data_IF_206789502823
#
_entry.id   IF_206789502823
#
_cell.length_a   1.000
_cell.length_b   1.000
_cell.length_c   1.000
_cell.angle_alpha   90.00
_cell.angle_beta   90.00
_cell.angle_gamma   90.00
#
_symmetry.space_group_name_H-M   'P 1'
#
loop_
_entity.id
_entity.type
_entity.pdbx_description
1 polymer ?
#
# COMPACT_ATOMS: atom_id res chain seq x y z
N UNK A 1 -53.61 -45.39 -2.44
CA UNK A 1 -52.27 -44.80 -3.49
C UNK A 1 -51.89 -43.59 -2.56
N UNK A 2 -50.60 -43.86 -2.75
CA UNK A 2 -50.29 -42.57 -1.72
C UNK A 2 -49.02 -42.24 -2.56
N UNK A 3 -49.15 -40.58 -2.46
CA UNK A 3 -47.91 -39.65 -3.49
C UNK A 3 -46.26 -39.45 -2.96
N UNK A 4 -45.78 -40.39 -4.35
CA UNK A 4 -44.02 -39.94 -4.22
C UNK A 4 -44.11 -38.57 -3.86
N UNK A 5 -43.21 -38.03 -3.04
CA UNK A 5 -42.72 -37.01 -3.59
C UNK A 5 -41.15 -36.95 -3.78
N UNK A 6 -40.75 -37.09 -4.94
CA UNK A 6 -39.71 -36.73 -5.55
C UNK A 6 -39.01 -35.69 -4.70
N UNK A 7 -38.07 -35.32 -3.94
CA UNK A 7 -36.83 -34.51 -3.51
C UNK A 7 -36.30 -33.99 -4.82
N UNK A 8 -36.11 -32.79 -5.42
CA UNK A 8 -35.21 -32.27 -6.13
C UNK A 8 -33.79 -31.78 -5.34
N UNK A 9 -32.75 -32.87 -5.74
CA UNK A 9 -31.69 -31.98 -4.71
C UNK A 9 -31.00 -31.05 -5.90
N UNK A 10 -30.94 -29.64 -5.49
CA UNK A 10 -30.17 -28.86 -6.31
C UNK A 10 -28.90 -28.83 -5.79
N UNK A 11 -27.79 -28.50 -6.52
CA UNK A 11 -26.31 -28.92 -6.70
C UNK A 11 -25.74 -27.85 -5.82
N UNK A 12 -25.28 -27.93 -4.51
CA UNK A 12 -24.91 -26.79 -3.90
C UNK A 12 -23.17 -26.20 -4.78
N UNK A 13 -23.30 -25.39 -5.47
CA UNK A 13 -22.08 -24.99 -6.03
C UNK A 13 -20.90 -24.71 -4.95
N UNK A 14 -20.17 -25.21 -4.66
CA UNK A 14 -19.37 -25.16 -3.55
C UNK A 14 -18.30 -23.77 -4.26
N UNK A 15 -18.42 -22.52 -4.33
CA UNK A 15 -17.21 -21.87 -4.72
C UNK A 15 -16.13 -21.85 -3.75
N UNK A 16 -15.09 -22.61 -4.21
CA UNK A 16 -13.61 -22.93 -4.11
C UNK A 16 -12.79 -20.91 -4.26
N UNK A 17 -13.26 -20.40 -3.07
CA UNK A 17 -12.14 -19.53 -2.39
C UNK A 17 -11.06 -19.27 -3.51
N UNK A 18 -10.21 -19.47 -4.09
CA UNK A 18 -9.09 -19.23 -3.93
C UNK A 18 -8.19 -18.98 -2.98
N UNK A 19 -6.96 -18.98 -2.39
CA UNK A 19 -6.57 -18.73 -1.27
C UNK A 19 -5.89 -17.01 -1.66
N UNK A 20 -6.11 -16.54 -0.75
CA UNK A 20 -5.61 -15.02 -1.06
C UNK A 20 -4.31 -15.16 -1.08
N UNK A 21 -3.48 -14.48 -2.44
CA UNK A 21 -2.22 -14.42 -2.28
C UNK A 21 -1.83 -13.20 -1.51
N UNK A 22 -0.81 -13.33 -1.23
CA UNK A 22 -0.51 -12.56 0.09
C UNK A 22 1.58 -12.02 -0.28
N UNK A 23 1.50 -10.64 -0.52
CA UNK A 23 2.57 -10.18 -0.90
C UNK A 23 3.39 -9.30 -0.04
N UNK A 24 4.84 -9.24 -0.31
CA UNK A 24 5.76 -8.83 0.79
C UNK A 24 6.53 -7.17 0.23
N UNK A 25 6.53 -6.17 0.83
CA UNK A 25 7.33 -5.20 0.36
C UNK A 25 8.19 -4.94 1.57
N UNK A 26 9.30 -4.21 1.19
CA UNK A 26 10.47 -3.78 2.54
C UNK A 26 10.55 -2.63 1.61
N UNK A 27 10.56 -1.29 2.51
CA UNK A 27 10.76 0.22 2.27
C UNK A 27 11.55 0.34 3.62
N UNK A 28 12.39 1.84 2.61
CA UNK A 28 13.51 2.53 4.00
C UNK A 28 12.42 3.76 4.04
N UNK A 29 13.11 4.57 5.53
CA UNK A 29 12.28 5.55 6.18
C UNK A 29 12.22 6.88 4.65
N UNK A 30 11.38 7.97 5.17
CA UNK A 30 11.34 9.07 4.18
C UNK A 30 12.11 10.00 4.70
N UNK A 31 11.59 9.73 6.65
CA UNK A 31 12.58 10.47 7.32
C UNK A 31 12.64 10.04 8.74
N UNK A 32 13.99 10.40 9.23
CA UNK A 32 14.00 10.20 10.70
C UNK A 32 14.53 11.09 11.69
N UNK A 33 15.17 11.37 12.73
CA UNK A 33 15.62 12.88 13.49
C UNK A 33 15.62 11.73 15.11
N UNK A 34 16.27 12.47 15.90
CA UNK A 34 16.74 12.27 17.39
C UNK A 34 16.36 13.83 17.61
N UNK A 35 15.26 13.94 18.85
CA UNK A 35 15.03 14.92 19.94
C UNK A 35 15.66 14.73 21.29
N UNK A 36 16.09 15.54 21.83
CA UNK A 36 16.69 16.15 23.23
C UNK A 36 15.86 16.95 23.56
N UNK A 37 15.75 16.34 25.01
CA UNK A 37 14.93 16.33 26.55
C UNK A 37 15.61 17.95 27.24
N UNK A 38 15.99 18.76 25.94
CA UNK A 38 16.19 20.37 25.85
C UNK A 38 14.86 21.22 26.23
N UNK A 39 14.81 22.04 27.72
CA UNK A 39 13.78 22.73 28.19
C UNK A 39 13.77 23.92 26.72
N UNK A 40 15.03 24.25 26.33
CA UNK A 40 14.62 25.46 25.34
C UNK A 40 14.18 24.88 24.10
N UNK A 41 14.43 24.00 23.81
CA UNK A 41 13.51 22.70 22.50
C UNK A 41 14.60 23.56 21.21
N UNK A 42 15.69 24.11 21.60
CA UNK A 42 16.64 23.95 20.39
C UNK A 42 17.78 22.92 19.70
N UNK A 43 17.81 21.62 20.28
CA UNK A 43 18.76 20.45 20.44
C UNK A 43 17.87 19.83 19.09
N UNK A 44 18.50 19.25 18.02
CA UNK A 44 18.03 17.92 17.49
C UNK A 44 19.27 16.99 16.59
N UNK A 45 18.83 16.58 15.79
CA UNK A 45 19.49 15.51 14.83
C UNK A 45 18.85 15.09 13.84
N UNK A 46 18.42 15.40 12.71
CA UNK A 46 17.83 15.58 11.85
C UNK A 46 18.27 14.76 10.48
N UNK A 47 19.39 14.68 10.29
CA UNK A 47 20.47 14.37 8.88
C UNK A 47 21.48 13.98 9.17
N UNK A 48 21.77 13.27 10.96
CA UNK A 48 22.90 12.66 11.11
C UNK A 48 23.01 11.25 10.93
N UNK A 49 23.92 10.69 10.73
CA UNK A 49 24.45 9.33 10.21
C UNK A 49 23.50 8.46 10.97
N UNK A 50 23.60 8.78 12.12
CA UNK A 50 22.67 8.09 13.46
C UNK A 50 21.68 8.36 14.13
N UNK A 51 20.54 7.72 14.62
CA UNK A 51 19.96 8.30 15.82
C UNK A 51 19.87 7.52 17.31
N UNK A 52 19.49 8.31 17.86
CA UNK A 52 19.58 8.02 19.40
C UNK A 52 17.78 7.96 19.91
N UNK A 53 18.09 6.92 21.57
CA UNK A 53 16.85 6.41 22.15
C UNK A 53 17.32 6.11 23.27
N UNK A 54 16.61 6.60 24.69
CA UNK A 54 16.78 5.78 25.80
C UNK A 54 17.53 6.73 26.66
N UNK A 55 18.47 6.48 27.56
CA UNK A 55 18.86 7.68 28.76
C UNK A 55 20.73 7.41 28.26
N UNK A 56 21.13 8.42 28.50
CA UNK A 56 22.25 9.03 28.29
C UNK A 56 22.86 9.20 29.89
N UNK A 57 24.17 8.89 30.07
CA UNK A 57 24.72 8.74 31.37
C UNK A 57 24.47 10.61 32.20
N UNK A 58 24.48 10.69 33.27
CA UNK A 58 23.84 11.55 34.46
C UNK A 58 24.91 12.71 33.79
N UNK A 59 26.13 12.69 33.22
CA UNK A 59 27.07 13.78 33.21
C UNK A 59 26.32 14.45 31.24
N UNK A 60 25.35 14.58 31.15
CA UNK A 60 24.84 15.22 29.82
C UNK A 60 23.91 16.00 30.25
N UNK A 61 23.74 17.15 29.59
CA UNK A 61 22.87 18.58 29.83
C UNK A 61 21.16 17.94 29.24
N UNK A 62 21.56 16.89 28.26
CA UNK A 62 20.08 16.53 27.73
C UNK A 62 20.44 14.94 27.62
N UNK A 63 19.93 14.07 29.06
CA UNK A 63 20.14 12.67 28.89
C UNK A 63 18.56 11.97 28.27
N UNK A 64 17.59 12.27 28.31
CA UNK A 64 16.78 11.64 27.44
C UNK A 64 16.83 12.09 25.81
N UNK A 65 16.76 11.11 24.93
CA UNK A 65 16.77 11.15 23.82
C UNK A 65 15.36 10.12 23.16
N UNK A 66 14.80 10.62 22.62
CA UNK A 66 14.30 9.63 21.26
C UNK A 66 14.30 9.87 19.59
N UNK A 67 14.40 8.45 19.38
CA UNK A 67 14.34 8.57 18.07
C UNK A 67 13.25 8.45 17.23
N UNK A 68 12.71 9.07 15.76
CA UNK A 68 11.56 9.57 15.23
C UNK A 68 11.83 8.75 14.16
N UNK A 69 10.91 7.88 13.22
CA UNK A 69 10.95 6.92 12.04
C UNK A 69 10.04 7.34 11.14
N UNK A 70 9.68 7.83 10.02
CA UNK A 70 8.28 7.73 9.05
C UNK A 70 8.77 7.05 7.79
N UNK A 71 8.00 5.96 6.60
CA UNK A 71 8.06 5.19 5.86
C UNK A 71 7.06 5.54 4.93
N UNK A 72 7.29 5.64 3.51
CA UNK A 72 6.23 5.45 2.89
C UNK A 72 5.68 4.67 2.66
N UNK A 73 4.34 3.99 2.79
CA UNK A 73 3.86 2.70 2.30
C UNK A 73 2.85 2.77 1.13
N UNK A 74 2.57 3.77 0.93
CA UNK A 74 2.28 3.90 -0.44
C UNK A 74 2.86 3.15 -1.61
N UNK A 75 3.44 2.36 -1.64
CA UNK A 75 3.79 1.25 -2.30
C UNK A 75 2.89 -0.13 -2.46
N UNK A 76 2.24 0.09 -1.38
CA UNK A 76 0.98 -1.49 -0.54
C UNK A 76 -0.34 -0.13 -0.97
N UNK A 77 -0.93 -0.87 -2.13
CA UNK A 77 -2.25 -0.70 -2.83
C UNK A 77 -3.21 -0.88 -1.92
N UNK A 78 -4.43 0.79 -2.48
CA UNK A 78 -4.94 1.26 -0.86
C UNK A 78 -6.24 0.20 -1.30
N UNK A 79 -6.87 -0.04 -0.24
CA UNK A 79 -7.74 -1.35 -0.15
C UNK A 79 -6.93 -2.61 0.39
N UNK A 80 -5.79 -2.48 0.51
CA UNK A 80 -5.11 -4.24 1.12
C UNK A 80 -5.28 -4.16 2.41
N UNK A 81 -5.53 -5.33 2.93
CA UNK A 81 -5.14 -5.69 4.10
C UNK A 81 -4.21 -6.33 4.95
N UNK A 82 -3.37 -5.65 5.97
CA UNK A 82 -2.01 -5.59 5.82
C UNK A 82 -2.05 -6.74 7.09
N UNK A 83 -1.24 -8.04 6.99
CA UNK A 83 -1.32 -9.18 7.74
C UNK A 83 -0.16 -9.31 8.48
N UNK A 84 1.12 -8.87 8.10
CA UNK A 84 2.06 -8.50 8.99
C UNK A 84 2.82 -7.14 8.46
N UNK A 85 3.92 -6.45 9.86
CA UNK A 85 4.56 -5.68 9.90
C UNK A 85 5.36 -5.96 10.85
N UNK A 86 6.70 -5.65 10.24
CA UNK A 86 8.07 -5.82 10.86
C UNK A 86 9.12 -4.28 11.05
N UNK A 87 9.30 -3.62 12.06
CA UNK A 87 10.09 -2.79 11.58
C UNK A 87 11.62 -3.33 12.15
N UNK A 88 13.01 -2.87 11.59
CA UNK A 88 14.42 -3.43 12.01
C UNK A 88 15.19 -1.96 11.92
N UNK A 89 15.76 -1.80 12.23
CA UNK A 89 16.74 -0.91 12.93
C UNK A 89 18.14 -1.63 13.23
N UNK A 90 19.36 -0.96 12.77
CA UNK A 90 20.29 -1.41 12.93
C UNK A 90 21.47 -0.62 14.12
N UNK A 91 21.07 -1.63 15.12
CA UNK A 91 22.11 -1.09 16.54
C UNK A 91 23.64 -0.67 16.27
N UNK A 92 24.40 0.36 16.11
CA UNK A 92 25.50 0.45 15.99
C UNK A 92 26.69 0.85 17.25
N UNK A 93 25.67 1.13 18.31
CA UNK A 93 26.96 1.54 19.29
C UNK A 93 25.50 1.43 20.87
N UNK A 94 26.64 1.03 21.81
CA UNK A 94 25.67 0.73 23.21
C UNK A 94 26.90 0.95 24.17
N UNK A 95 26.73 0.93 25.75
CA UNK A 95 27.70 0.96 26.44
C UNK A 95 26.89 0.38 27.60
N UNK A 96 25.59 -0.55 27.55
CA UNK A 96 24.74 -0.96 28.18
C UNK A 96 24.24 -1.82 27.75
N UNK A 97 24.21 -3.31 28.23
CA UNK A 97 23.22 -4.76 28.13
C UNK A 97 21.87 -4.54 27.61
N UNK A 98 21.16 -5.52 27.52
CA UNK A 98 19.66 -5.82 27.16
C UNK A 98 18.96 -4.41 27.81
N UNK A 99 18.49 -4.09 27.24
CA UNK A 99 17.10 -2.82 27.54
C UNK A 99 15.50 -2.93 26.61
N UNK A 100 14.70 -3.08 27.28
CA UNK A 100 13.47 -2.74 26.44
C UNK A 100 13.02 -1.52 25.80
N UNK A 101 12.69 -1.63 24.08
CA UNK A 101 12.75 -0.20 23.13
C UNK A 101 11.00 -0.38 22.93
N UNK A 102 10.58 0.40 23.00
CA UNK A 102 9.63 0.39 22.75
C UNK A 102 8.99 1.99 21.26
N UNK A 103 8.45 0.71 20.59
CA UNK A 103 7.27 1.55 19.17
C UNK A 103 5.94 2.61 19.97
N UNK A 104 6.29 3.69 19.28
CA UNK A 104 4.56 4.44 19.75
C UNK A 104 4.42 4.68 18.30
N UNK A 105 2.90 5.20 18.08
CA UNK A 105 2.73 5.92 16.91
C UNK A 105 2.73 7.30 17.47
N UNK A 106 3.22 7.94 15.90
CA UNK A 106 2.73 9.30 15.97
C UNK A 106 1.83 10.27 16.35
N UNK A 107 0.92 10.97 16.48
CA UNK A 107 -0.59 10.89 16.21
C UNK A 107 -0.37 12.48 15.45
N UNK A 108 0.73 13.28 15.59
CA UNK A 108 1.03 14.70 15.11
C UNK A 108 2.46 14.96 13.85
N UNK A 109 1.85 15.49 12.76
CA UNK A 109 2.81 15.49 11.98
C UNK A 109 4.18 16.41 12.34
N UNK A 110 5.85 15.95 11.85
CA UNK A 110 6.44 16.56 12.01
C UNK A 110 7.81 16.99 10.93
N UNK A 111 8.33 17.65 10.77
CA UNK A 111 9.26 17.64 9.62
C UNK A 111 10.69 17.51 10.03
N UNK A 112 11.77 16.41 9.04
CA UNK A 112 12.77 16.37 8.85
C UNK A 112 13.45 17.69 8.21
N UNK A 113 14.24 18.32 9.41
CA UNK A 113 15.19 19.76 9.27
C UNK A 113 15.94 19.29 8.64
N UNK A 114 17.30 20.34 8.28
CA UNK A 114 18.98 20.03 7.78
C UNK A 114 19.65 19.24 8.82
N UNK A 115 19.67 19.66 10.02
CA UNK A 115 20.54 19.77 11.47
C UNK A 115 21.10 18.45 11.50
N UNK A 116 22.56 18.22 11.35
CA UNK A 116 23.63 17.21 11.25
C UNK A 116 24.30 17.56 12.64
N UNK A 117 23.68 16.13 13.70
CA UNK A 117 24.12 15.95 15.04
C UNK A 117 25.64 15.92 15.16
N UNK A 118 26.30 15.84 15.75
CA UNK A 118 27.78 14.87 16.32
C UNK A 118 27.47 14.56 17.39
N UNK A 119 28.78 12.81 17.52
CA UNK A 119 28.94 12.70 18.61
C UNK A 119 27.62 11.90 19.56
N UNK A 120 26.52 12.20 19.03
CA UNK A 120 25.11 11.86 19.66
C UNK A 120 24.58 12.75 20.89
N UNK A 121 25.23 14.34 20.61
CA UNK A 121 24.67 15.52 21.16
C UNK A 121 23.59 16.27 20.84
N UNK A 122 23.44 15.92 19.33
CA UNK A 122 22.80 16.80 18.51
C UNK A 122 23.65 18.27 18.17
N UNK A 123 22.67 18.79 17.62
CA UNK A 123 23.41 20.15 17.29
C UNK A 123 22.00 21.23 17.62
N UNK A 124 22.47 22.31 17.15
CA UNK A 124 21.32 23.61 17.44
C UNK A 124 20.51 23.58 16.31
N UNK A 125 19.43 23.31 16.82
CA UNK A 125 18.26 23.23 15.93
C UNK A 125 17.92 24.50 14.72
N UNK A 126 18.00 24.34 13.17
CA UNK A 126 17.46 25.09 12.29
C UNK A 126 16.61 25.05 11.92
N UNK A 127 15.67 26.21 11.61
CA UNK A 127 14.38 25.92 10.74
C UNK A 127 13.94 24.71 9.74
N UNK A 128 12.68 24.21 10.13
CA UNK A 128 12.68 22.74 10.05
C UNK A 128 12.92 21.69 10.79
N UNK A 129 13.49 21.69 12.17
CA UNK A 129 14.00 20.70 12.39
C UNK A 129 12.88 20.02 13.32
N UNK A 130 12.37 19.05 14.07
CA UNK A 130 11.99 18.37 15.00
C UNK A 130 12.77 18.82 16.21
N UNK A 131 12.47 19.57 17.55
CA UNK A 131 13.05 19.27 18.72
C UNK A 131 12.11 18.57 19.55
N UNK A 132 12.66 18.51 21.04
CA UNK A 132 11.73 18.33 22.36
C UNK A 132 10.42 19.03 22.64
N UNK A 133 10.34 20.61 21.91
CA UNK A 133 9.07 21.18 22.19
C UNK A 133 8.81 21.74 21.00
N UNK A 134 9.61 21.46 19.51
CA UNK A 134 9.21 21.21 18.78
C UNK A 134 8.49 20.82 17.43
N UNK A 135 7.38 20.36 16.40
CA UNK A 135 7.17 19.51 15.96
C UNK A 135 7.91 20.05 14.08
N UNK A 136 8.32 21.47 14.28
CA UNK A 136 8.88 22.27 13.66
C UNK A 136 9.22 23.42 14.20
N UNK A 137 10.44 23.43 14.25
CA UNK A 137 11.87 24.70 15.47
C UNK A 137 11.30 26.11 14.41
N UNK A 138 10.98 27.07 15.40
CA UNK A 138 10.58 28.50 14.97
C UNK A 138 9.12 28.46 14.38
N UNK A 139 8.14 27.48 14.08
CA UNK A 139 7.16 27.53 14.03
C UNK A 139 5.83 27.10 14.38
N UNK A 140 5.97 25.57 14.61
CA UNK A 140 5.17 24.63 15.25
C UNK A 140 4.99 23.93 16.41
N UNK A 141 4.57 23.69 17.50
CA UNK A 141 4.73 22.97 18.74
C UNK A 141 4.27 21.89 18.89
N UNK A 142 4.53 20.92 19.77
CA UNK A 142 4.35 19.49 20.07
C UNK A 142 2.85 20.32 20.90
N UNK A 143 2.01 19.48 21.13
CA UNK A 143 0.89 19.84 22.27
C UNK A 143 1.85 18.84 23.66
N UNK A 144 2.18 18.11 23.64
CA UNK A 144 3.14 17.72 24.85
C UNK A 144 4.75 17.63 24.69
N UNK A 145 5.41 18.06 25.68
CA UNK A 145 7.29 18.01 25.01
C UNK A 145 7.31 16.95 25.18
N UNK A 146 8.44 16.56 24.00
CA UNK A 146 8.49 15.32 23.98
C UNK A 146 8.10 14.35 22.73
N UNK A 147 7.19 14.77 22.18
CA UNK A 147 6.16 14.01 20.92
C UNK A 147 5.03 13.84 21.16
N UNK A 148 4.01 14.19 20.42
CA UNK A 148 2.79 13.44 21.02
C UNK A 148 2.61 12.00 19.74
N UNK A 149 1.90 11.43 20.73
CA UNK A 149 2.13 9.72 20.57
C UNK A 149 1.37 9.01 21.24
N UNK A 150 0.54 7.65 20.88
CA UNK A 150 0.03 6.99 21.19
C UNK A 150 0.71 6.45 22.64
N UNK A 151 0.26 6.64 23.53
CA UNK A 151 0.38 6.35 24.93
C UNK A 151 0.82 4.32 24.94
N UNK A 152 0.16 3.42 24.22
CA UNK A 152 0.15 2.13 24.26
C UNK A 152 1.55 1.88 22.53
N UNK A 153 2.32 1.24 22.96
CA UNK A 153 2.93 0.79 22.40
C UNK A 153 2.37 -0.21 21.30
N UNK A 154 3.10 0.18 19.92
CA UNK A 154 2.87 -0.71 19.03
C UNK A 154 3.91 -1.68 18.82
N UNK A 155 4.99 -1.88 19.34
CA UNK A 155 5.71 -2.75 19.93
C UNK A 155 6.63 -2.89 20.30
N UNK A 156 6.98 -3.99 21.18
CA UNK A 156 8.29 -3.93 21.95
C UNK A 156 9.33 -4.75 21.92
N UNK A 157 10.56 -4.52 21.84
CA UNK A 157 11.57 -5.66 21.91
C UNK A 157 12.78 -5.18 23.22
N UNK A 158 13.48 -6.22 23.48
CA UNK A 158 14.52 -6.18 24.47
C UNK A 158 15.75 -6.06 23.30
N UNK A 159 16.56 -5.09 23.13
CA UNK A 159 17.85 -4.92 22.41
C UNK A 159 19.27 -5.04 23.39
N UNK A 160 19.93 -5.97 22.92
CA UNK A 160 21.04 -6.24 23.82
C UNK A 160 22.38 -5.39 23.22
N UNK A 161 23.32 -6.16 23.33
CA UNK A 161 24.52 -5.19 22.86
C UNK A 161 25.34 -5.63 21.87
N UNK A 162 24.67 -6.81 21.49
CA UNK A 162 25.45 -6.95 19.82
C UNK A 162 24.90 -5.73 18.84
N UNK A 163 25.71 -5.49 18.22
CA UNK A 163 25.55 -4.36 16.91
C UNK A 163 25.37 -5.57 15.74
N UNK A 164 23.86 -5.10 15.69
CA UNK A 164 22.94 -6.23 14.72
C UNK A 164 21.79 -5.40 14.55
N UNK A 165 20.99 -6.16 13.01
CA UNK A 165 19.79 -5.35 12.95
C UNK A 165 18.96 -6.11 13.95
N UNK A 166 17.99 -5.24 14.89
CA UNK A 166 16.93 -5.59 15.45
C UNK A 166 15.81 -5.39 14.99
N UNK A 167 14.13 -6.05 15.25
CA UNK A 167 13.41 -6.55 14.42
C UNK A 167 12.17 -6.49 15.64
N UNK A 168 11.34 -5.44 16.02
CA UNK A 168 10.32 -5.23 15.87
C UNK A 168 9.38 -6.25 15.53
N UNK A 169 9.04 -7.33 16.00
CA UNK A 169 7.96 -8.48 14.92
C UNK A 169 6.68 -7.91 14.74
N UNK A 170 5.50 -8.44 13.80
CA UNK A 170 4.66 -8.13 14.11
C UNK A 170 3.45 -8.36 15.15
N UNK A 171 3.26 -6.89 15.55
CA UNK A 171 1.93 -7.45 16.74
C UNK A 171 0.69 -6.34 16.19
N UNK A 172 -0.36 -6.80 16.62
CA UNK A 172 -1.73 -6.72 16.27
C UNK A 172 -1.63 -5.23 16.03
N UNK A 173 -1.03 -4.50 16.76
CA UNK A 173 -0.95 -3.15 17.10
C UNK A 173 0.05 -2.24 15.83
N UNK A 174 1.19 -3.04 15.54
CA UNK A 174 1.55 -2.63 14.15
C UNK A 174 0.96 -2.95 12.88
N UNK A 175 -0.04 -3.70 13.19
CA UNK A 175 -0.55 -3.84 12.13
C UNK A 175 -1.78 -3.00 11.44
N UNK A 176 -2.26 -2.76 12.82
CA UNK A 176 -3.58 -1.64 13.06
C UNK A 176 -3.31 -0.39 12.22
N UNK A 177 -1.41 0.53 13.29
CA UNK A 177 -0.42 1.35 12.67
C UNK A 177 -1.06 1.66 10.86
N UNK A 178 -0.09 -0.03 10.25
CA UNK A 178 0.07 0.67 8.97
C UNK A 178 -0.88 0.35 8.62
N UNK A 179 -2.06 -0.26 8.60
CA UNK A 179 -3.22 0.10 7.59
C UNK A 179 -4.09 1.42 8.10
N UNK A 180 -4.46 2.10 9.05
CA UNK A 180 -4.69 2.72 9.28
C UNK A 180 -4.05 4.17 8.49
N UNK A 181 -2.30 4.20 7.70
CA UNK A 181 -1.73 5.03 6.94
C UNK A 181 -1.87 4.65 5.32
N UNK A 182 -2.41 3.87 4.93
CA UNK A 182 -2.68 2.91 3.61
C UNK A 182 -4.22 3.71 4.10
N UNK A 183 -5.09 3.36 4.87
CA UNK A 183 -6.89 3.76 5.35
C UNK A 183 -6.64 5.67 4.49
N UNK A 184 -5.53 5.93 5.33
CA UNK A 184 -5.58 7.46 5.18
C UNK A 184 -4.21 7.99 5.32
N UNK A 185 -3.41 7.92 4.10
CA UNK A 185 -2.37 8.06 3.95
C UNK A 185 -1.89 9.89 4.99
N UNK A 186 -2.44 10.80 4.78
CA UNK A 186 -2.59 12.10 5.80
C UNK A 186 -2.26 12.15 6.84
N UNK A 187 -2.51 10.48 7.41
CA UNK A 187 -2.39 10.28 8.99
C UNK A 187 -1.01 9.49 8.70
N UNK A 188 -0.23 9.19 8.39
CA UNK A 188 1.36 8.65 8.67
C UNK A 188 2.10 9.43 8.73
N UNK A 189 2.62 9.59 10.42
CA UNK A 189 3.66 10.18 11.29
C UNK A 189 4.81 9.54 11.31
N UNK A 190 4.37 8.04 11.47
CA UNK A 190 5.60 7.68 11.94
C UNK A 190 5.66 6.85 13.35
N UNK A 191 6.77 6.16 13.48
CA UNK A 191 6.92 6.00 15.23
C UNK A 191 7.66 6.76 15.80
N UNK A 192 8.23 6.88 16.81
CA UNK A 192 8.98 7.00 18.03
C UNK A 192 9.12 6.20 18.79
N UNK A 193 10.59 5.93 18.83
CA UNK A 193 11.63 5.01 19.45
C UNK A 193 11.86 5.47 20.98
N UNK A 194 11.36 4.71 21.88
CA UNK A 194 11.67 5.09 23.49
C UNK A 194 12.03 4.32 23.70
N UNK A 195 14.07 4.27 24.96
CA UNK A 195 14.17 3.05 25.46
C UNK A 195 13.72 3.85 27.09
N UNK A 196 13.98 3.09 27.68
CA UNK A 196 13.87 3.83 29.58
C UNK A 196 14.83 5.09 29.72
N UNK A 197 13.33 5.53 30.17
CA UNK A 197 13.82 6.80 30.68
C UNK A 197 13.69 7.60 31.99
N UNK A 198 14.87 8.10 32.78
CA UNK A 198 15.07 8.11 34.28
C UNK A 198 15.97 7.13 34.80
N UNK A 199 16.61 7.71 35.23
CA UNK A 199 18.02 6.85 36.24
C UNK A 199 19.07 6.52 35.11
N UNK A 200 19.24 5.12 35.41
CA UNK A 200 20.26 4.64 34.46
C UNK A 200 20.43 4.68 33.44
N UNK A 201 21.56 4.83 32.89
CA UNK A 201 22.20 4.71 31.46
C UNK A 201 21.38 3.68 30.23
N UNK A 202 20.64 3.68 29.61
CA UNK A 202 19.86 2.73 28.49
C UNK A 202 19.86 3.80 27.10
N UNK A 203 20.80 4.32 26.45
CA UNK A 203 20.87 4.78 25.52
C UNK A 203 21.34 3.83 24.37
N UNK A 204 20.98 3.54 23.13
CA UNK A 204 21.43 3.02 22.26
C UNK A 204 21.36 3.51 20.57
N UNK A 205 22.22 3.55 20.19
CA UNK A 205 22.47 4.08 18.74
C UNK A 205 21.83 3.38 17.71
N UNK A 206 21.46 4.14 16.89
CA UNK A 206 21.14 3.37 15.49
C UNK A 206 21.17 4.13 14.60
N UNK A 207 21.41 3.33 12.90
CA UNK A 207 21.66 3.77 12.02
C UNK A 207 20.33 4.47 11.43
N UNK A 208 20.75 5.66 10.50
CA UNK A 208 19.18 6.48 10.01
C UNK A 208 19.58 6.00 8.57
N UNK A 209 18.81 6.47 7.83
CA UNK A 209 18.36 6.73 6.08
C UNK A 209 19.56 7.68 5.59
N UNK A 210 20.22 8.21 6.26
CA UNK A 210 21.70 8.73 5.45
C UNK A 210 22.78 8.03 5.28
N UNK A 211 22.81 7.05 6.47
CA UNK A 211 23.62 5.84 6.60
C UNK A 211 24.25 4.77 5.56
N UNK A 212 25.18 4.12 5.49
CA UNK A 212 25.05 3.04 4.62
C UNK A 212 23.58 2.28 4.38
N UNK A 213 23.51 2.03 2.86
CA UNK A 213 22.11 1.45 2.85
C UNK A 213 22.06 -0.07 2.83
N UNK A 214 23.33 -0.86 3.28
CA UNK A 214 22.99 -2.08 4.67
C UNK A 214 22.96 -2.26 5.89
N UNK A 215 22.38 -0.69 6.84
CA UNK A 215 22.28 -0.52 7.75
C UNK A 215 21.20 0.42 8.18
N UNK A 216 20.65 0.62 6.69
CA UNK A 216 19.50 1.86 6.83
C UNK A 216 18.08 0.91 7.44
N UNK A 217 17.27 1.41 8.55
CA UNK A 217 16.18 1.17 8.97
C UNK A 217 15.10 0.88 7.99
N UNK A 218 14.37 -0.57 7.90
CA UNK A 218 13.66 -1.02 6.96
C UNK A 218 12.05 -1.28 7.81
N UNK A 219 11.16 -1.41 6.74
CA UNK A 219 9.88 -1.69 7.55
C UNK A 219 9.75 -2.86 6.30
N UNK A 220 8.98 -3.91 6.90
CA UNK A 220 8.46 -4.96 6.29
C UNK A 220 6.96 -5.09 6.34
N UNK A 221 5.95 -5.02 5.36
CA UNK A 221 4.83 -4.82 5.35
C UNK A 221 4.41 -6.03 4.18
N UNK A 222 3.61 -7.47 5.60
CA UNK A 222 2.85 -8.30 4.27
C UNK A 222 1.47 -7.84 4.08
N UNK A 223 1.12 -8.09 3.11
CA UNK A 223 -0.79 -7.72 2.75
C UNK A 223 -1.07 -8.45 2.03
N UNK A 224 -2.73 -8.70 2.18
CA UNK A 224 -3.28 -9.35 1.05
C UNK A 224 -3.92 -8.12 0.40
N UNK A 225 -4.04 -7.95 -1.12
CA UNK A 225 -3.86 -7.15 -2.21
C UNK A 225 -5.19 -7.57 -2.32
N UNK A 226 -6.53 -5.61 -2.59
CA UNK A 226 -7.93 -6.22 -3.10
C UNK A 226 -8.09 -7.11 -4.41
N UNK A 227 -9.39 -7.73 -3.96
CA UNK A 227 -9.44 -8.60 -5.50
C UNK A 227 -10.07 -7.44 -6.64
N UNK A 228 -9.92 -7.87 -7.99
CA UNK A 228 -10.13 -6.97 -8.92
C UNK A 228 -11.85 -6.40 -8.78
N UNK A 229 -12.08 -5.71 -9.10
CA UNK A 229 -13.53 -5.19 -8.81
C UNK A 229 -14.46 -4.69 -9.49
N UNK A 230 -15.36 -5.43 -10.33
CA UNK A 230 -16.45 -4.40 -11.15
C UNK A 230 -16.81 -3.01 -10.93
N UNK A 231 -16.94 -2.27 -11.79
CA UNK A 231 -17.70 -0.61 -11.87
C UNK A 231 -17.73 -0.12 -12.38
N UNK A 232 -18.87 0.99 -12.66
CA UNK A 232 -19.09 1.77 -13.64
C UNK A 232 -21.18 0.82 -14.21
N UNK A 233 -21.59 1.71 -15.27
CA UNK A 233 -22.50 1.04 -15.86
C UNK A 233 -22.61 0.92 -17.23
N UNK A 234 -23.02 -0.49 -17.75
CA UNK A 234 -22.26 -0.87 -18.83
C UNK A 234 -23.69 -0.71 -19.74
N UNK A 235 -23.48 -0.25 -21.33
CA UNK A 235 -24.61 -0.02 -22.15
C UNK A 235 -25.49 -1.33 -22.57
N UNK A 236 -26.96 -0.84 -22.48
CA UNK A 236 -27.52 -1.71 -22.88
C UNK A 236 -27.84 -2.21 -24.57
N UNK A 237 -27.20 -3.41 -25.01
CA UNK A 237 -27.16 -3.73 -26.22
C UNK A 237 -28.91 -3.49 -27.01
N UNK A 238 -28.34 -3.94 -28.47
CA UNK A 238 -29.96 -3.36 -29.42
C UNK A 238 -31.00 -4.31 -28.92
N UNK A 239 -30.26 -5.61 -28.30
CA UNK A 239 -31.11 -6.83 -28.06
C UNK A 239 -31.80 -6.80 -26.54
N UNK A 240 -31.25 -5.99 -25.88
CA UNK A 240 -31.99 -5.57 -24.13
C UNK A 240 -30.92 -5.93 -23.23
N UNK A 241 -29.97 -6.72 -23.74
CA UNK A 241 -28.77 -7.22 -22.60
C UNK A 241 -28.04 -6.60 -22.14
N UNK A 242 -26.68 -6.24 -21.19
CA UNK A 242 -26.96 -6.47 -20.59
C UNK A 242 -25.23 -6.76 -20.24
N UNK A 243 -23.76 -6.67 -20.91
CA UNK A 243 -22.79 -7.07 -20.98
C UNK A 243 -21.87 -6.79 -19.50
N UNK A 244 -21.05 -7.87 -18.84
CA UNK A 244 -21.06 -7.85 -17.49
C UNK A 244 -19.59 -8.32 -17.79
N UNK A 245 -18.37 -7.27 -17.09
CA UNK A 245 -17.26 -7.71 -17.35
C UNK A 245 -16.91 -8.67 -15.78
N UNK A 246 -16.02 -9.71 -16.06
CA UNK A 246 -15.38 -10.39 -15.03
C UNK A 246 -13.73 -10.70 -15.32
N UNK A 247 -13.32 -11.11 -13.66
CA UNK A 247 -12.42 -11.48 -14.26
C UNK A 247 -11.81 -12.81 -13.33
N UNK A 248 -10.54 -14.11 -13.84
CA UNK A 248 -10.15 -15.24 -13.10
C UNK A 248 -9.04 -14.96 -13.21
N UNK A 249 -8.18 -15.30 -12.03
CA UNK A 249 -7.03 -15.32 -11.60
C UNK A 249 -5.95 -13.91 -11.12
N UNK A 250 -5.24 -13.28 -10.87
CA UNK A 250 -4.20 -12.33 -10.39
C UNK A 250 -3.50 -11.73 -11.10
N UNK A 251 -3.89 -10.47 -11.70
CA UNK A 251 -2.65 -9.61 -12.38
C UNK A 251 -1.53 -9.60 -11.95
N UNK A 252 -0.25 -10.42 -11.91
CA UNK A 252 0.82 -10.60 -11.22
C UNK A 252 1.74 -10.36 -13.03
N UNK A 253 3.17 -9.76 -11.96
CA UNK A 253 4.25 -9.14 -12.57
C UNK A 253 5.01 -10.80 -13.30
N UNK A 254 4.77 -11.49 -12.65
CA UNK A 254 5.94 -12.45 -12.95
C UNK A 254 5.62 -13.65 -13.26
N UNK A 255 3.67 -13.79 -13.48
CA UNK A 255 3.35 -14.98 -13.83
C UNK A 255 3.36 -15.03 -15.36
N UNK A 256 3.06 -14.23 -16.04
CA UNK A 256 3.78 -14.71 -17.86
C UNK A 256 2.27 -14.53 -18.29
N UNK A 257 1.51 -15.29 -17.64
CA UNK A 257 -0.61 -15.65 -17.98
C UNK A 257 -1.23 -16.00 -17.00
N UNK A 258 -2.16 -16.42 -17.07
CA UNK A 258 -3.15 -16.67 -16.36
C UNK A 258 -3.72 -15.68 -15.35
N UNK A 259 -4.38 -14.47 -15.49
CA UNK A 259 -4.88 -13.48 -15.55
C UNK A 259 -6.02 -12.86 -16.64
N UNK A 260 -7.51 -13.32 -17.02
CA UNK A 260 -8.31 -13.62 -17.69
C UNK A 260 -9.47 -12.71 -17.44
N UNK A 261 -9.41 -11.36 -18.29
CA UNK A 261 -10.12 -10.68 -17.91
C UNK A 261 -11.64 -10.91 -18.66
N UNK A 262 -12.43 -11.35 -18.40
CA UNK A 262 -13.63 -11.85 -19.47
C UNK A 262 -14.59 -10.82 -19.81
N UNK A 263 -15.62 -11.05 -20.78
CA UNK A 263 -16.77 -10.22 -20.71
C UNK A 263 -18.12 -11.45 -21.35
N UNK A 264 -18.80 -11.36 -20.77
CA UNK A 264 -20.35 -12.00 -20.96
C UNK A 264 -21.54 -11.76 -21.24
N UNK A 265 -22.32 -11.81 -21.50
CA UNK A 265 -23.85 -11.39 -21.93
C UNK A 265 -24.28 -10.33 -22.96
N UNK A 266 -22.79 -10.75 -24.00
CA UNK A 266 -22.57 -10.03 -25.16
C UNK A 266 -23.04 -10.42 -26.79
N UNK A 267 -23.21 -9.66 -28.03
CA UNK A 267 -23.89 -9.82 -28.40
C UNK A 267 -23.17 -11.11 -29.40
N UNK A 268 -23.63 -12.49 -30.10
CA UNK A 268 -22.59 -13.36 -30.71
C UNK A 268 -22.14 -12.51 -32.28
N UNK A 269 -20.67 -13.36 -32.39
CA UNK A 269 -20.42 -13.23 -33.75
C UNK A 269 -19.95 -11.74 -33.73
N UNK A 270 -19.78 -10.85 -32.94
CA UNK A 270 -19.15 -9.76 -33.15
C UNK A 270 -17.52 -9.53 -32.92
N UNK A 271 -17.07 -8.43 -33.18
CA UNK A 271 -15.94 -7.76 -33.10
C UNK A 271 -15.74 -7.12 -32.16
N UNK A 272 -14.98 -7.07 -31.02
CA UNK A 272 -14.76 -6.29 -29.83
C UNK A 272 -13.30 -6.09 -29.92
N UNK A 273 -13.45 -5.61 -28.23
CA UNK A 273 -11.78 -5.33 -27.99
C UNK A 273 -11.96 -4.78 -26.66
N UNK A 274 -10.75 -5.65 -25.88
CA UNK A 274 -10.41 -5.13 -24.38
C UNK A 274 -9.79 -3.34 -24.70
N UNK A 275 -9.87 -2.55 -23.77
CA UNK A 275 -9.59 -1.38 -23.34
C UNK A 275 -8.54 -0.92 -22.32
N UNK A 276 -7.68 -0.20 -21.85
CA UNK A 276 -7.37 0.09 -20.71
C UNK A 276 -6.35 1.48 -20.48
N UNK A 277 -6.31 1.53 -18.86
CA UNK A 277 -5.26 3.00 -19.07
C UNK A 277 -5.56 2.89 -17.33
N UNK A 278 -4.08 3.67 -17.22
CA UNK A 278 -3.54 3.41 -15.66
C UNK A 278 -3.59 4.51 -15.22
N UNK A 279 -4.33 5.84 -15.22
CA UNK A 279 -4.47 7.08 -14.56
C UNK A 279 -6.05 6.53 -13.88
N UNK A 280 -6.45 5.73 -13.43
CA UNK A 280 -7.80 5.29 -12.94
C UNK A 280 -9.04 5.40 -13.73
N UNK A 281 -10.45 5.40 -12.88
CA UNK A 281 -11.96 5.58 -12.70
C UNK A 281 -11.76 7.16 -13.67
N UNK A 282 -12.99 6.86 -14.89
CA UNK A 282 -13.58 7.84 -14.96
C UNK A 282 -14.80 7.78 -15.39
N UNK A 283 -15.45 9.11 -15.80
CA UNK A 283 -17.08 8.76 -16.08
C UNK A 283 -17.35 10.04 -17.46
N UNK A 284 -17.25 9.45 -18.58
CA UNK A 284 -17.42 10.08 -19.77
C UNK A 284 -18.22 9.86 -20.74
N UNK A 285 -19.31 10.88 -21.51
CA UNK A 285 -20.14 10.24 -22.48
C UNK A 285 -19.09 9.72 -24.03
N UNK A 286 -19.85 8.43 -24.09
CA UNK A 286 -19.10 7.72 -25.12
C UNK A 286 -20.19 6.72 -25.71
N UNK A 287 -20.39 6.98 -27.46
CA UNK A 287 -20.58 6.15 -28.17
C UNK A 287 -22.29 5.91 -27.50
N UNK A 288 -23.07 6.51 -26.81
CA UNK A 288 -23.67 6.21 -26.54
C UNK A 288 -24.08 5.75 -24.82
N UNK A 289 -23.17 5.51 -24.58
CA UNK A 289 -22.46 4.65 -22.91
C UNK A 289 -21.59 5.63 -22.38
N UNK A 290 -20.78 4.99 -21.58
CA UNK A 290 -19.78 5.34 -20.59
C UNK A 290 -18.88 5.26 -20.76
N UNK A 291 -17.94 5.54 -20.94
CA UNK A 291 -16.12 5.50 -20.77
C UNK A 291 -15.81 5.68 -19.61
N UNK A 292 -15.56 4.58 -18.87
CA UNK A 292 -14.72 4.34 -17.71
C UNK A 292 -13.38 4.18 -17.19
N UNK A 293 -12.60 4.50 -17.88
CA UNK A 293 -11.43 4.20 -18.03
C UNK A 293 -10.94 5.86 -18.52
N UNK A 294 -10.18 6.50 -17.29
CA UNK A 294 -9.57 7.31 -17.83
C UNK A 294 -8.64 7.67 -19.05
N UNK A 295 -9.01 9.00 -19.95
CA UNK A 295 -7.40 8.88 -20.91
C UNK A 295 -5.98 8.99 -20.58
N UNK A 296 -5.21 8.89 -21.09
CA UNK A 296 -4.89 7.61 -22.22
C UNK A 296 -5.18 6.74 -22.11
N UNK A 297 -6.09 6.23 -23.04
CA UNK A 297 -5.87 4.69 -23.36
C UNK A 297 -5.47 4.25 -24.19
N UNK A 298 -5.08 2.52 -23.91
CA UNK A 298 -4.48 1.79 -24.96
C UNK A 298 -5.30 0.70 -25.47
N UNK A 299 -5.25 0.12 -26.44
CA UNK A 299 -5.75 -0.97 -26.95
C UNK A 299 -5.67 -2.58 -27.16
N UNK A 300 -6.26 -3.30 -26.74
CA UNK A 300 -6.06 -5.00 -27.34
C UNK A 300 -6.09 -5.33 -28.74
N UNK A 301 -6.17 -6.41 -29.04
CA UNK A 301 -5.81 -7.11 -29.84
C UNK A 301 -7.96 -7.42 -30.40
N UNK A 302 -8.31 -6.86 -31.37
CA UNK A 302 -9.61 -7.62 -32.30
C UNK A 302 -10.08 -9.10 -31.74
N UNK A 303 -11.21 -9.33 -31.40
CA UNK A 303 -11.62 -10.82 -30.79
C UNK A 303 -12.96 -11.07 -31.57
N UNK A 304 -13.22 -11.69 -31.74
CA UNK A 304 -14.90 -12.04 -32.09
C UNK A 304 -15.51 -12.91 -30.69
N UNK A 305 -16.60 -12.89 -30.66
CA UNK A 305 -17.26 -12.67 -28.80
C UNK A 305 -18.01 -14.02 -29.40
N UNK A 306 -17.60 -14.61 -30.53
CA UNK A 306 -17.98 -16.58 -30.25
C UNK A 306 -19.75 -16.42 -29.95
N UNK A 307 -20.18 -17.52 -29.38
CA UNK A 307 -21.78 -17.37 -29.26
C UNK A 307 -22.01 -18.13 -30.13
N UNK A 308 -23.63 -18.27 -30.07
CA UNK A 308 -24.35 -18.85 -31.05
C UNK A 308 -23.56 -18.60 -33.07
N UNK A 309 -23.38 -19.67 -34.13
CA UNK A 309 -23.83 -19.21 -35.04
C UNK A 309 -24.71 -18.42 -35.91
N UNK A 310 -24.41 -18.02 -36.83
CA UNK A 310 -25.24 -17.72 -38.07
C UNK A 310 -26.27 -18.68 -38.09
N UNK A 311 -27.76 -18.03 -38.54
CA UNK A 311 -28.14 -16.59 -38.50
C UNK A 311 -28.72 -16.53 -36.95
N UNK A 312 -28.26 -17.29 -35.64
CA UNK A 312 -28.90 -16.45 -34.70
C UNK A 312 -28.50 -15.05 -34.39
N UNK A 313 -29.07 -14.90 -33.25
CA UNK A 313 -28.76 -13.04 -33.03
C UNK A 313 -29.49 -13.28 -31.69
N UNK A 314 -28.23 -13.13 -31.06
CA UNK A 314 -28.57 -13.63 -29.16
C UNK A 314 -27.37 -12.80 -28.53
N UNK A 315 -27.64 -13.37 -27.08
CA UNK A 315 -26.28 -12.14 -26.54
C UNK A 315 -25.35 -13.64 -25.46
N UNK A 316 -25.18 -14.90 -26.51
CA UNK A 316 -24.53 -15.73 -26.07
C UNK A 316 -23.03 -15.24 -26.28
N UNK A 317 -22.71 -14.41 -26.75
CA UNK A 317 -21.16 -13.75 -27.38
C UNK A 317 -20.73 -13.42 -25.90
N UNK A 318 -19.10 -14.00 -26.28
CA UNK A 318 -18.45 -13.30 -24.60
C UNK A 318 -16.83 -13.36 -25.20
N UNK A 319 -16.01 -13.02 -24.69
CA UNK A 319 -14.92 -11.82 -24.75
C UNK A 319 -13.97 -12.57 -23.66
N UNK A 320 -12.69 -13.17 -23.49
CA UNK A 320 -11.46 -13.27 -22.41
C UNK A 320 -10.57 -13.15 -22.99
N UNK A 321 -9.42 -11.92 -22.44
CA UNK A 321 -8.05 -11.56 -22.61
C UNK A 321 -6.87 -11.94 -21.20
N UNK A 322 -6.38 -12.58 -21.46
CA UNK A 322 -5.37 -13.24 -20.91
C UNK A 322 -4.17 -11.60 -20.10
N UNK A 323 -4.71 -10.92 -19.39
CA UNK A 323 -4.04 -9.51 -19.14
C UNK A 323 -2.43 -9.67 -18.73
N UNK A 324 -2.23 -10.82 -18.22
CA UNK A 324 -0.41 -11.04 -17.72
C UNK A 324 0.16 -11.30 -18.94
N UNK A 325 -0.32 -12.05 -20.15
CA UNK A 325 0.86 -12.30 -21.24
C UNK A 325 1.20 -10.68 -21.61
N UNK A 326 -0.42 -9.03 -21.47
CA UNK A 326 0.10 -8.07 -21.93
C UNK A 326 1.19 -7.35 -21.11
N UNK A 327 0.91 -7.89 -19.63
CA UNK A 327 2.01 -7.52 -18.78
C UNK A 327 3.31 -7.94 -19.02
N UNK A 328 3.09 -9.16 -19.19
CA UNK A 328 4.99 -9.91 -19.98
C UNK A 328 5.48 -9.64 -20.92
N UNK A 329 4.81 -8.68 -21.71
CA UNK A 329 5.31 -8.56 -23.19
C UNK A 329 6.26 -7.23 -22.75
N UNK A 330 6.07 -6.72 -21.79
CA UNK A 330 6.52 -5.27 -21.55
C UNK A 330 6.31 -4.19 -22.72
N UNK A 331 5.68 -4.66 -23.24
CA UNK A 331 4.97 -3.67 -25.00
C UNK A 331 4.32 -2.25 -24.38
N UNK A 332 3.81 -2.16 -22.92
CA UNK A 332 3.36 -1.21 -21.84
C UNK A 332 4.26 -0.71 -20.70
N UNK A 333 5.78 0.35 -20.18
CA UNK A 333 6.18 -0.05 -19.38
C UNK A 333 5.50 0.78 -17.68
N UNK A 334 4.30 1.30 -18.22
CA UNK A 334 3.26 1.67 -17.68
C UNK A 334 2.70 0.52 -16.35
N UNK A 335 2.27 -0.67 -17.08
CA UNK A 335 2.19 -1.83 -16.22
C UNK A 335 3.12 -2.10 -15.46
N UNK A 336 3.69 -2.00 -14.88
CA UNK A 336 4.62 -1.97 -13.23
C UNK A 336 3.72 -2.47 -12.23
N UNK A 337 4.60 -3.32 -10.90
CA UNK A 337 3.99 -3.29 -9.62
C UNK A 337 3.69 -2.23 -9.15
N UNK A 338 2.58 -3.00 -8.24
CA UNK A 338 1.56 -1.59 -8.01
C UNK A 338 0.66 -0.31 -8.42
N UNK A 339 0.62 -0.63 -9.89
CA UNK A 339 -0.12 0.15 -10.35
C UNK A 339 -1.50 -0.30 -10.43
N UNK A 340 -2.35 0.72 -10.70
CA UNK A 340 -3.83 0.62 -10.75
C UNK A 340 -3.82 0.48 -12.38
N UNK A 341 -4.55 -0.46 -12.53
CA UNK A 341 -5.26 -0.53 -13.74
C UNK A 341 -7.18 -0.81 -14.09
N UNK A 342 -7.15 0.26 -14.88
CA UNK A 342 -8.53 0.38 -15.09
C UNK A 342 -9.20 -0.53 -16.85
N UNK A 343 -10.00 -1.56 -17.02
CA UNK A 343 -9.89 -1.76 -18.35
C UNK A 343 -11.48 -1.90 -18.52
N UNK A 344 -12.07 -1.49 -19.80
CA UNK A 344 -13.19 -1.74 -20.29
C UNK A 344 -13.46 -2.65 -21.60
N UNK A 345 -14.50 -3.38 -21.89
CA UNK A 345 -14.48 -4.10 -23.54
C UNK A 345 -15.51 -2.53 -24.06
N UNK A 346 -15.11 -2.83 -25.71
CA UNK A 346 -16.05 -2.06 -26.40
C UNK A 346 -16.21 -3.30 -27.28
N UNK A 347 -17.31 -3.14 -27.74
CA UNK A 347 -17.70 -4.04 -29.06
C UNK A 347 -19.01 -3.80 -30.32
N UNK A 348 -19.03 -4.39 -31.07
CA UNK A 348 -19.78 -4.14 -32.39
C UNK A 348 -20.89 -4.32 -31.86
N UNK A 349 -22.29 -3.46 -31.85
CA UNK A 349 -23.98 -3.48 -32.07
C UNK A 349 -24.33 -2.93 -32.99
N UNK A 350 -24.38 -3.32 -34.46
CA UNK A 350 -24.65 -2.93 -35.54
C UNK A 350 -26.46 -2.26 -35.82
N UNK A 351 -27.04 -2.88 -34.53
CA UNK A 351 -29.06 -2.06 -34.22
C UNK A 351 -28.65 -1.11 -33.02
N UNK A 352 -27.91 -0.81 -32.84
CA UNK A 352 -27.48 0.27 -31.62
C UNK A 352 -27.43 1.67 -32.33
N UNK A 353 -27.93 2.82 -31.63
CA UNK A 353 -27.65 4.20 -32.30
C UNK A 353 -25.66 3.71 -31.76
N UNK A 354 -24.91 4.83 -32.82
CA UNK A 354 -23.80 4.42 -32.99
C UNK A 354 -23.11 3.03 -33.68
N UNK A 355 -23.68 1.77 -33.80
CA UNK A 355 -23.41 1.07 -33.74
C UNK A 355 -22.07 -0.12 -32.68
N UNK A 356 -22.76 0.53 -31.61
CA UNK A 356 -21.75 -0.36 -30.95
C UNK A 356 -22.47 -0.21 -28.91
N UNK A 357 -21.50 -0.93 -28.76
CA UNK A 357 -21.89 -1.30 -26.74
C UNK A 357 -20.99 -1.23 -26.08
N UNK A 358 -20.79 -1.08 -24.89
CA UNK A 358 -19.54 -1.02 -23.83
C UNK A 358 -20.04 -1.96 -22.69
N UNK A 359 -19.09 -2.73 -22.29
CA UNK A 359 -19.45 -3.09 -20.98
C UNK A 359 -19.49 -2.21 -19.76
N UNK A 360 -19.69 -2.48 -18.27
CA UNK A 360 -18.96 -2.18 -17.25
C UNK A 360 -17.54 -2.41 -17.07
N UNK A 361 -17.29 -1.37 -15.90
CA UNK A 361 -15.34 -1.31 -16.33
C UNK A 361 -14.70 -2.54 -14.98
N UNK A 362 -13.76 -3.08 -15.03
CA UNK A 362 -12.83 -3.80 -14.10
C UNK A 362 -11.72 -2.55 -13.63
N UNK A 363 -11.68 -2.60 -12.39
CA UNK A 363 -10.23 -2.00 -11.86
C UNK A 363 -9.48 -3.42 -11.11
N UNK A 364 -8.25 -3.13 -11.12
CA UNK A 364 -6.77 -4.01 -10.61
C UNK A 364 -5.55 -3.53 -10.02
N UNK A 365 -5.30 -4.01 -9.38
CA UNK A 365 -3.69 -3.49 -9.20
C UNK A 365 -3.16 -4.64 -9.62
N UNK A 366 -1.69 -4.14 -10.13
CA UNK A 366 -0.13 -5.40 -10.54
C UNK A 366 0.50 -5.73 -9.34
N UNK A 367 0.33 -7.05 -9.32
CA UNK A 367 0.87 -7.17 -8.04
C UNK A 367 2.79 -8.30 -8.26
N UNK A 368 3.64 -8.45 -7.70
CA UNK A 368 4.86 -8.76 -7.93
C UNK A 368 4.86 -10.41 -8.20
#
# INVERSE_FOLDING_TARGET
MSPRISALLLPVLALLALPARSDVVTLTPIKDATIYNDTVGNRCDSKGLTMYAGQAGTNTTWPTRRAMVAFDVSAVPAGSTVTSVQVKLYMSKTVVGAKTFTLHKLTRGWNEGPTVGFSGDGNSAQVGDPTWLHTYFNNQLWTTPGGDFVATASASLSIGSTYQYYTWGSTAQLVADVQSWIDNPSTNYGWIVRGPEGGAKSAKQFETRESLARYRPQIVVTYTPPPPTAYCTAKTNSLGCVPAIGSTGSADFNAGSGFAITLSNTLNQKAGLLFYGTLGPATAPFQGGTMCVQAPIQRTVAQNSGGSASPANDCTGSFSYDFNVLIASGANSQLSVGRLVCAQYWSRDPAATFTTNLSNALRFYIYP
#
